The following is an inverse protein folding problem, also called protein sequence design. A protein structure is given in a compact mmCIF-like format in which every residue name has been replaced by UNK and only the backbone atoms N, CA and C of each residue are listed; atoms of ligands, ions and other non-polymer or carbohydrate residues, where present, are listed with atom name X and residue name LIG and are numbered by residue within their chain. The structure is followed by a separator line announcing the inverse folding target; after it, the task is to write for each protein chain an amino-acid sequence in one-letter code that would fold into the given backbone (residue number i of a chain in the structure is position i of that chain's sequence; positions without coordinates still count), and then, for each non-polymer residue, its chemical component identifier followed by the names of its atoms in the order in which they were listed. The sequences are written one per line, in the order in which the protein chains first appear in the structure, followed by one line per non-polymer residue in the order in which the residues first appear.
data_IF_071992126824
#
_entry.id   IF_071992126824
#
_cell.length_a   1.000
_cell.length_b   1.000
_cell.length_c   1.000
_cell.angle_alpha   90.00
_cell.angle_beta   90.00
_cell.angle_gamma   90.00
#
_symmetry.space_group_name_H-M   'P 1'
#
loop_
_entity.id
_entity.type
_entity.pdbx_description
1 polymer ?
#
# COMPACT_ATOMS: atom_id res chain seq x y z
N UNK A 1 17.94 26.34 19.30
CA UNK A 1 16.42 26.46 18.87
C UNK A 1 15.94 25.72 17.94
N UNK A 2 15.51 24.38 18.03
CA UNK A 2 14.76 24.11 16.31
C UNK A 2 13.72 24.35 16.43
N UNK A 3 13.02 24.76 15.59
CA UNK A 3 11.79 25.13 15.43
C UNK A 3 11.00 23.67 14.72
N UNK A 4 10.09 23.20 15.74
CA UNK A 4 9.76 22.08 15.10
C UNK A 4 8.84 22.60 13.71
N UNK A 5 8.99 22.06 12.94
CA UNK A 5 8.24 21.91 11.54
C UNK A 5 6.61 21.42 12.12
N UNK A 6 5.48 21.89 11.63
CA UNK A 6 4.31 21.38 11.77
C UNK A 6 4.75 20.04 10.98
N UNK A 7 4.05 19.33 11.66
CA UNK A 7 3.90 17.42 11.33
C UNK A 7 3.92 17.54 9.54
N UNK A 8 4.86 17.17 9.10
CA UNK A 8 4.45 17.13 7.71
C UNK A 8 4.01 16.29 7.78
N UNK A 9 2.42 16.45 6.68
CA UNK A 9 1.33 15.60 6.31
C UNK A 9 1.92 14.32 5.43
N UNK A 10 2.15 13.36 5.93
CA UNK A 10 2.85 11.89 5.29
C UNK A 10 1.53 11.36 4.00
N UNK A 11 1.59 11.29 3.14
CA UNK A 11 1.30 10.61 1.82
C UNK A 11 1.03 9.31 2.12
N UNK A 12 -0.31 9.05 2.36
CA UNK A 12 -0.68 7.21 1.91
C UNK A 12 -1.42 6.63 0.81
N UNK A 13 -0.14 5.83 0.60
CA UNK A 13 -1.30 5.34 -0.67
C UNK A 13 -1.32 3.80 -0.66
N UNK A 14 -2.71 3.58 -0.89
CA UNK A 14 -3.72 2.23 -0.94
C UNK A 14 -3.01 1.41 -1.67
N UNK A 15 -2.58 -0.01 -1.48
CA UNK A 15 -2.40 -0.67 -2.44
C UNK A 15 -3.43 -1.71 -2.40
N UNK A 16 -4.12 -2.52 -2.94
CA UNK A 16 -5.25 -3.33 -3.18
C UNK A 16 -4.92 -4.76 -4.20
N UNK A 17 -4.98 -5.77 -3.73
CA UNK A 17 -5.16 -7.33 -5.04
C UNK A 17 -6.02 -8.20 -4.55
N UNK A 18 -6.67 -8.75 -5.68
CA UNK A 18 -7.76 -9.92 -5.75
C UNK A 18 -6.60 -10.89 -6.77
N UNK A 19 -6.76 -12.15 -6.59
CA UNK A 19 -6.24 -13.09 -7.76
C UNK A 19 -7.99 -13.49 -8.15
N UNK A 20 -7.71 -14.08 -9.60
CA UNK A 20 -9.03 -15.09 -10.07
C UNK A 20 -8.77 -16.70 -9.14
N UNK A 21 -8.20 -17.24 -8.71
CA UNK A 21 -7.85 -17.86 -8.04
C UNK A 21 -8.25 -17.90 -6.64
N UNK A 22 -7.97 -17.10 -5.42
CA UNK A 22 -8.99 -17.12 -4.27
C UNK A 22 -10.29 -16.48 -4.42
N UNK A 23 -11.39 -17.87 -4.09
CA UNK A 23 -12.30 -17.63 -3.47
C UNK A 23 -13.26 -16.61 -4.37
N UNK A 24 -13.85 -16.84 -5.37
CA UNK A 24 -14.53 -16.23 -5.97
C UNK A 24 -16.11 -15.38 -5.02
N UNK A 25 -16.25 -16.11 -4.17
CA UNK A 25 -17.76 -15.98 -3.20
C UNK A 25 -17.44 -15.12 -2.11
N UNK A 26 -16.49 -15.21 -1.59
CA UNK A 26 -16.19 -14.06 -0.31
C UNK A 26 -16.08 -12.60 -0.77
N UNK A 27 -17.29 -12.18 -0.15
CA UNK A 27 -17.58 -10.88 -0.23
C UNK A 27 -16.84 -9.62 0.73
N UNK A 28 -15.91 -10.63 1.84
CA UNK A 28 -15.07 -10.50 2.75
C UNK A 28 -14.01 -9.95 2.16
N UNK A 29 -13.50 -9.97 1.36
CA UNK A 29 -12.13 -9.41 0.69
C UNK A 29 -11.90 -8.91 -0.72
N UNK A 30 -13.02 -8.36 -0.86
CA UNK A 30 -12.90 -7.30 -2.32
C UNK A 30 -12.17 -6.66 -2.34
N UNK A 31 -11.90 -5.63 -3.50
CA UNK A 31 -10.54 -4.32 -3.47
C UNK A 31 -10.96 -3.44 -2.76
N UNK A 32 -12.52 -2.72 -3.01
CA UNK A 32 -13.18 -1.95 -2.40
C UNK A 32 -13.05 -2.09 -0.56
N UNK A 33 -13.63 -3.45 -0.01
CA UNK A 33 -13.84 -3.79 1.33
C UNK A 33 -12.12 -3.51 1.71
N UNK A 34 -11.11 -3.82 1.47
CA UNK A 34 -9.69 -3.67 1.73
C UNK A 34 -8.90 -2.61 1.58
N UNK A 35 -9.75 -1.39 0.33
CA UNK A 35 -9.43 -0.35 0.23
C UNK A 35 -10.42 0.66 1.75
N UNK A 36 -11.39 0.39 1.60
CA UNK A 36 -12.27 0.58 3.24
C UNK A 36 -11.47 0.69 4.51
N UNK A 37 -10.86 -0.69 4.58
CA UNK A 37 -10.30 -0.94 5.99
C UNK A 37 -8.82 0.07 6.06
N UNK A 38 -8.27 -0.06 4.97
CA UNK A 38 -6.72 1.11 4.61
C UNK A 38 -6.69 2.49 5.03
N UNK A 39 -8.12 2.57 3.90
CA UNK A 39 -8.40 4.18 4.47
C UNK A 39 -8.81 4.21 5.82
N UNK A 40 -9.89 3.68 6.18
CA UNK A 40 -10.33 4.19 7.85
C UNK A 40 -9.03 3.66 8.55
N UNK A 41 -7.59 2.95 8.26
CA UNK A 41 -6.92 2.86 9.37
C UNK A 41 -6.02 4.40 9.11
N UNK A 42 -5.68 4.83 7.96
CA UNK A 42 -4.92 6.02 7.22
C UNK A 42 -5.72 7.40 8.19
N UNK A 43 -7.04 6.78 8.29
CA UNK A 43 -7.90 8.64 9.07
C UNK A 43 -7.46 8.11 10.57
N UNK A 44 -7.50 7.36 10.82
CA UNK A 44 -7.60 7.14 12.47
C UNK A 44 -6.26 7.39 12.85
N UNK A 45 -4.98 7.17 11.67
CA UNK A 45 -3.70 7.78 12.23
C UNK A 45 -3.47 9.45 11.77
N UNK A 46 -4.50 10.45 11.35
CA UNK A 46 -4.74 11.47 11.15
C UNK A 46 -3.71 12.75 12.15
N UNK A 47 -3.72 12.13 13.57
CA UNK A 47 -3.38 12.90 14.46
C UNK A 47 -1.68 12.93 14.77
N UNK A 48 -1.06 11.67 13.57
CA UNK A 48 0.49 11.88 13.47
C UNK A 48 0.46 12.35 11.94
N UNK A 49 -0.31 13.08 11.06
CA UNK A 49 -0.32 14.03 10.03
C UNK A 49 -0.33 13.11 8.87
N UNK A 50 -0.87 11.36 8.66
CA UNK A 50 -1.20 10.82 7.66
C UNK A 50 -2.04 11.77 6.73
N UNK A 51 -2.44 11.57 5.43
CA UNK A 51 -3.21 11.44 4.79
C UNK A 51 -2.89 10.12 3.40
N UNK A 52 -4.26 9.36 2.96
CA UNK A 52 -4.82 8.90 1.77
C UNK A 52 -4.72 9.75 0.78
N UNK A 53 -3.30 9.25 -0.24
CA UNK A 53 -3.81 9.56 -1.44
C UNK A 53 -5.32 9.71 -2.41
N UNK A 54 -5.68 10.52 -2.95
CA UNK A 54 -7.40 10.10 -3.61
C UNK A 54 -6.44 8.83 -5.25
N UNK A 55 -5.24 8.92 -5.64
CA UNK A 55 -5.22 7.86 -6.35
C UNK A 55 -5.12 6.18 -5.87
N UNK A 56 -5.93 5.35 -6.39
CA UNK A 56 -6.00 4.30 -6.35
C UNK A 56 -5.09 3.20 -6.97
N UNK A 57 -4.48 2.42 -5.85
CA UNK A 57 -3.41 1.21 -7.04
C UNK A 57 -4.31 -0.15 -6.64
N UNK A 58 -4.80 -0.41 -7.23
CA UNK A 58 -5.66 -1.65 -7.57
C UNK A 58 -5.43 -3.00 -8.43
N UNK A 59 -4.84 -4.03 -8.14
CA UNK A 59 -4.82 -5.19 -8.85
C UNK A 59 -5.48 -6.50 -8.92
N UNK A 60 -6.23 -6.14 -9.48
CA UNK A 60 -8.26 -7.26 -9.57
C UNK A 60 -7.51 -8.17 -10.88
N UNK A 61 -7.52 -9.15 -10.59
CA UNK A 61 -7.16 -11.14 -10.96
C UNK A 61 -5.73 -11.18 -11.41
N UNK A 62 -5.12 -10.68 -10.40
CA UNK A 62 -3.74 -10.75 -10.65
C UNK A 62 -2.90 -11.36 -9.52
N UNK A 63 -2.27 -12.81 -10.12
CA UNK A 63 -1.03 -13.37 -8.53
C UNK A 63 -0.34 -12.48 -7.82
N UNK A 64 -0.49 -12.76 -6.72
CA UNK A 64 0.39 -12.08 -5.95
C UNK A 64 2.02 -12.46 -6.25
N UNK A 65 1.83 -13.91 -6.89
CA UNK A 65 3.23 -14.73 -6.72
C UNK A 65 4.21 -13.86 -8.02
N UNK A 66 3.67 -12.70 -9.08
CA UNK A 66 4.47 -12.13 -10.07
C UNK A 66 4.72 -10.20 -9.63
N UNK A 67 5.62 -10.07 -9.69
CA UNK A 67 5.61 -8.50 -9.92
C UNK A 67 5.16 -8.00 -11.35
N UNK A 68 4.33 -8.70 -12.55
CA UNK A 68 4.10 -8.15 -13.63
C UNK A 68 2.53 -8.12 -13.51
N UNK A 69 2.35 -6.47 -12.51
CA UNK A 69 1.04 -6.03 -11.81
C UNK A 69 1.43 -4.52 -12.01
N UNK A 70 0.45 -3.94 -13.12
CA UNK A 70 0.11 -2.96 -13.20
C UNK A 70 -0.11 -1.33 -12.00
N UNK A 71 -1.25 -1.91 -11.31
CA UNK A 71 -0.67 -0.96 -10.48
C UNK A 71 0.41 -0.65 -9.46
N UNK A 72 0.69 -2.10 -8.93
CA UNK A 72 2.08 -1.73 -8.36
C UNK A 72 3.09 -1.48 -8.92
N UNK A 73 3.33 -1.60 -10.30
CA UNK A 73 3.91 -0.98 -11.37
C UNK A 73 4.28 0.15 -11.24
N UNK A 74 3.10 1.08 -11.01
CA UNK A 74 2.60 2.07 -11.12
C UNK A 74 2.93 2.65 -9.81
N UNK A 75 2.65 2.32 -8.60
CA UNK A 75 2.76 2.73 -7.06
C UNK A 75 4.69 2.82 -7.05
N UNK A 76 5.43 2.08 -7.32
CA UNK A 76 6.46 1.44 -7.13
C UNK A 76 7.27 2.84 -8.44
N UNK A 77 6.87 3.53 -9.64
CA UNK A 77 6.93 4.79 -10.03
C UNK A 77 6.71 5.72 -9.79
N UNK A 78 5.71 5.65 -8.03
CA UNK A 78 5.35 6.97 -7.60
C UNK A 78 5.84 7.01 -6.60
N UNK A 79 6.86 6.15 -6.04
CA UNK A 79 8.02 6.08 -4.67
C UNK A 79 9.10 6.34 -5.77
N UNK A 80 9.33 6.06 -6.51
CA UNK A 80 10.93 6.42 -7.01
C UNK A 80 10.53 8.08 -7.40
N UNK A 81 9.74 8.58 -7.45
CA UNK A 81 9.34 9.62 -8.01
C UNK A 81 8.24 10.90 -6.67
N UNK A 82 9.24 10.25 -5.25
CA UNK A 82 8.84 10.52 -4.07
C UNK A 82 7.50 11.40 -3.59
N UNK A 83 6.40 10.66 -4.42
CA UNK A 83 4.92 10.99 -4.23
C UNK A 83 3.85 9.99 -3.12
N UNK A 84 5.01 9.51 -2.64
CA UNK A 84 4.25 8.24 -1.68
C UNK A 84 5.45 8.15 -0.13
N UNK A 85 4.90 8.34 0.89
CA UNK A 85 5.78 8.07 1.93
C UNK A 85 5.49 7.33 2.99
N UNK A 86 4.09 6.53 2.62
CA UNK A 86 3.34 5.72 3.19
C UNK A 86 3.09 4.62 2.37
N UNK A 87 2.68 3.48 2.47
CA UNK A 87 1.67 2.69 1.76
C UNK A 87 1.19 1.82 2.60
N UNK A 88 0.05 1.33 2.68
CA UNK A 88 -0.53 0.80 3.20
C UNK A 88 -1.60 -0.62 2.24
N UNK A 89 -1.61 -1.95 3.24
CA UNK A 89 -1.84 -2.82 2.65
C UNK A 89 -2.80 -3.54 3.17
N UNK A 90 -3.72 -3.90 3.15
CA UNK A 90 -4.92 -4.55 4.05
C UNK A 90 -3.94 -6.13 5.01
N UNK A 91 -3.52 -6.72 4.01
CA UNK A 91 -2.44 -7.87 4.79
C UNK A 91 -1.55 -7.96 3.51
N UNK A 92 -0.21 -8.54 4.36
CA UNK A 92 1.01 -8.47 3.78
C UNK A 92 0.94 -9.41 2.27
N UNK A 93 0.18 -10.48 2.26
CA UNK A 93 -0.02 -11.53 1.18
C UNK A 93 -0.65 -10.70 -0.02
N UNK A 94 -1.36 -9.38 0.07
CA UNK A 94 -2.03 -8.43 -0.60
C UNK A 94 -1.08 -8.24 -1.54
N UNK A 95 0.17 -7.45 -1.26
CA UNK A 95 1.16 -6.96 -1.75
C UNK A 95 2.49 -7.61 -2.37
N UNK A 96 2.17 -8.99 -1.50
CA UNK A 96 3.36 -10.10 -2.79
C UNK A 96 3.03 -11.78 -1.84
N UNK A 97 2.99 -12.54 -2.31
CA UNK A 97 3.59 -14.14 -1.32
C UNK A 97 4.91 -14.01 -1.81
N UNK A 98 5.31 -14.19 -2.40
CA UNK A 98 6.87 -14.41 -2.47
C UNK A 98 8.02 -13.71 -1.85
N UNK A 99 9.01 -14.10 -1.09
CA UNK A 99 9.84 -13.50 0.04
C UNK A 99 10.80 -13.11 -1.07
N UNK A 100 11.37 -13.79 -1.80
CA UNK A 100 12.03 -12.84 -3.22
C UNK A 100 11.58 -11.90 -3.70
N UNK A 101 10.13 -11.44 -4.00
CA UNK A 101 9.72 -10.41 -4.47
C UNK A 101 9.28 -9.29 -3.44
N UNK A 102 9.18 -9.61 -2.32
CA UNK A 102 8.71 -8.88 -1.03
C UNK A 102 10.19 -8.60 -0.66
N UNK A 103 11.31 -8.86 -0.81
CA UNK A 103 12.78 -8.40 -0.31
C UNK A 103 13.03 -7.28 -1.28
N UNK A 104 12.50 -6.93 -2.89
CA UNK A 104 12.95 -6.41 -3.87
C UNK A 104 11.84 -5.11 -3.75
N UNK A 105 11.00 -4.98 -3.57
CA UNK A 105 10.06 -4.23 -3.03
C UNK A 105 9.92 -3.43 -1.75
N UNK A 106 10.64 -4.38 -0.61
CA UNK A 106 11.09 -3.40 0.37
C UNK A 106 12.26 -1.90 0.47
N UNK A 107 13.70 -2.61 -0.81
CA UNK A 107 14.17 -2.17 -1.19
C UNK A 107 13.83 -0.74 -1.72
N UNK A 108 13.24 -0.82 -2.90
CA UNK A 108 12.31 0.35 -3.35
C UNK A 108 12.47 1.47 -2.45
N UNK A 109 11.43 1.25 -1.34
CA UNK A 109 10.50 1.76 -0.04
C UNK A 109 11.99 2.32 0.73
N UNK A 110 12.73 1.14 0.81
CA UNK A 110 13.98 2.32 2.03
C UNK A 110 14.86 2.89 1.13
N UNK A 111 15.13 2.68 0.08
CA UNK A 111 15.94 3.72 -1.24
C UNK A 111 14.92 5.21 -1.11
N UNK A 112 14.23 5.04 -0.48
CA UNK A 112 13.18 6.46 -0.49
C UNK A 112 12.57 6.68 0.70
N UNK A 113 12.89 6.46 2.16
CA UNK A 113 12.38 6.55 3.30
C UNK A 113 10.48 6.51 3.38
N UNK A 114 10.43 4.93 2.32
CA UNK A 114 8.78 5.38 2.59
C UNK A 114 8.40 4.30 3.80
N UNK A 115 7.74 4.31 4.67
CA UNK A 115 7.25 3.43 5.22
C UNK A 115 6.25 2.21 4.92
N UNK A 116 6.46 1.33 5.22
CA UNK A 116 4.85 0.18 5.17
C UNK A 116 4.63 -0.36 5.91
N UNK A 117 3.34 -0.58 6.05
CA UNK A 117 2.06 -0.90 7.24
C UNK A 117 0.79 -1.76 6.54
N UNK A 118 1.14 -3.12 7.25
CA UNK A 118 -0.27 -4.19 6.83
C UNK A 118 -1.39 -4.16 7.64
N UNK A 119 -2.36 -3.25 7.53
CA UNK A 119 -3.78 -3.44 8.33
C UNK A 119 -3.75 -4.08 9.60
N UNK A 120 -4.07 -5.46 8.93
CA UNK A 120 -4.51 -6.86 9.67
C UNK A 120 -3.08 -7.78 9.72
N UNK A 121 -3.10 -8.68 10.10
CA UNK A 121 -2.28 -9.97 10.48
C UNK A 121 -2.00 -10.68 8.94
#
# INVERSE_FOLDING_TARGET
MSRASPAARLRCAIYTRKSTEEGLEQEFNSLDAQHEACAAYIASQAGVGWKSLPKRYDDGGISGGTMERPALRELLADIRRDKVDVVVVYKIDRLTRSLTDFAKIVEVFDARDVSFVSVTQ
#
